data_IF_544448282723
#
_entry.id   IF_544448282723
#
_cell.length_a   1.000
_cell.length_b   1.000
_cell.length_c   1.000
_cell.angle_alpha   90.00
_cell.angle_beta   90.00
_cell.angle_gamma   90.00
#
_symmetry.space_group_name_H-M   'P 1'
#
loop_
_entity.id
_entity.type
_entity.pdbx_description
1 polymer ?
#
# COMPACT_ATOMS: atom_id res chain seq x y z
N UNK A 1 -22.24 -1.85 16.09
CA UNK A 1 -21.59 -1.82 15.04
C UNK A 1 -20.24 -1.22 15.65
N UNK A 2 -19.32 -1.53 14.74
CA UNK A 2 -17.79 -0.56 14.86
C UNK A 2 -18.28 0.05 14.28
N UNK A 3 -17.39 1.90 14.49
CA UNK A 3 -17.11 2.61 13.86
C UNK A 3 -17.04 2.48 12.36
N UNK A 4 -15.93 1.77 12.18
CA UNK A 4 -15.75 1.30 10.87
C UNK A 4 -17.24 0.43 9.95
N UNK A 5 -17.70 -0.49 10.57
CA UNK A 5 -19.10 -0.49 9.86
C UNK A 5 -20.43 0.25 10.05
N UNK A 6 -20.25 1.23 10.60
CA UNK A 6 -20.78 2.55 10.83
C UNK A 6 -20.92 3.11 9.83
N UNK A 7 -19.57 3.44 9.28
CA UNK A 7 -18.74 4.30 8.24
C UNK A 7 -19.18 3.46 6.58
N UNK A 8 -19.14 1.96 6.53
CA UNK A 8 -18.84 1.16 5.57
C UNK A 8 -20.36 1.06 5.04
N UNK A 9 -21.53 1.33 6.15
CA UNK A 9 -23.22 1.90 5.64
C UNK A 9 -23.24 2.90 5.18
N UNK A 10 -22.64 3.81 4.90
CA UNK A 10 -22.52 5.07 4.01
C UNK A 10 -21.89 4.83 2.91
N UNK A 11 -20.51 4.40 2.56
CA UNK A 11 -20.06 4.14 1.19
C UNK A 11 -18.56 3.56 1.56
N UNK A 12 -19.07 1.84 1.39
CA UNK A 12 -18.46 0.71 1.31
C UNK A 12 -16.41 1.31 0.54
N UNK A 13 -16.77 2.04 -0.57
CA UNK A 13 -16.06 2.12 -1.04
C UNK A 13 -14.40 3.68 -0.58
N UNK A 14 -15.14 4.79 -0.11
CA UNK A 14 -14.54 5.74 0.46
C UNK A 14 -14.27 5.48 1.92
N UNK A 15 -14.21 4.14 2.45
CA UNK A 15 -14.09 3.44 3.60
C UNK A 15 -12.74 2.98 3.00
N UNK A 16 -12.97 2.14 2.41
CA UNK A 16 -11.48 1.70 1.58
C UNK A 16 -10.38 2.40 1.12
N UNK A 17 -10.97 3.82 0.40
CA UNK A 17 -9.98 4.72 -0.11
C UNK A 17 -9.64 4.91 1.01
N UNK A 18 -10.14 5.65 2.05
CA UNK A 18 -9.59 6.23 2.99
C UNK A 18 -8.57 5.75 3.89
N UNK A 19 -9.18 4.39 4.20
CA UNK A 19 -8.32 3.77 5.09
C UNK A 19 -6.98 2.96 4.57
N UNK A 20 -6.88 2.77 3.17
CA UNK A 20 -5.98 2.18 2.56
C UNK A 20 -5.37 3.23 2.38
N UNK A 21 -5.04 4.46 1.85
CA UNK A 21 -4.81 5.70 1.87
C UNK A 21 -3.98 6.02 3.13
N UNK A 22 -4.54 5.84 4.39
CA UNK A 22 -3.67 6.55 5.60
C UNK A 22 -2.71 5.58 5.88
N UNK A 23 -3.02 4.53 5.67
CA UNK A 23 -2.38 2.99 5.84
C UNK A 23 -0.71 3.21 6.19
N UNK A 24 -0.18 3.80 5.09
CA UNK A 24 1.35 3.82 5.44
C UNK A 24 1.89 5.09 5.89
N UNK A 25 0.65 6.20 5.96
CA UNK A 25 0.91 6.80 7.60
C UNK A 25 1.35 6.27 9.29
N UNK A 26 0.40 5.10 9.17
CA UNK A 26 0.38 4.72 10.09
C UNK A 26 1.14 3.77 10.39
N UNK A 27 1.91 2.99 9.13
CA UNK A 27 3.05 2.59 9.35
C UNK A 27 4.02 3.53 10.00
N UNK A 28 4.37 4.44 9.44
CA UNK A 28 5.23 5.18 10.24
C UNK A 28 5.04 5.93 11.10
N UNK A 29 3.82 5.84 11.95
CA UNK A 29 3.89 6.20 13.27
C UNK A 29 3.66 5.42 14.15
N UNK A 30 3.86 3.91 13.93
CA UNK A 30 3.96 2.45 14.25
C UNK A 30 2.50 1.65 14.65
N UNK A 31 1.87 2.79 14.28
CA UNK A 31 -0.04 2.34 14.57
C UNK A 31 -0.23 1.22 13.88
N UNK A 32 0.21 0.97 12.79
CA UNK A 32 -0.33 -0.23 11.69
C UNK A 32 -0.49 -1.53 12.07
N UNK A 33 -0.10 -1.78 13.19
CA UNK A 33 -0.85 -3.05 13.69
C UNK A 33 -1.87 -3.25 14.68
N UNK A 34 -2.49 -2.17 15.11
CA UNK A 34 -3.25 -2.03 15.83
C UNK A 34 -4.72 -2.21 15.18
N UNK A 35 -4.48 -0.70 13.68
CA UNK A 35 -5.30 -0.77 12.32
C UNK A 35 -5.46 -2.40 11.62
N UNK A 36 -4.24 -3.14 11.54
CA UNK A 36 -4.56 -4.28 11.12
C UNK A 36 -5.05 -5.54 11.80
N UNK A 37 -5.40 -5.08 13.36
CA UNK A 37 -6.00 -5.99 14.25
C UNK A 37 -7.36 -5.88 14.27
N UNK A 38 -7.84 -4.78 14.02
CA UNK A 38 -9.47 -4.23 13.42
C UNK A 38 -9.83 -5.33 12.34
N UNK A 39 -8.68 -4.66 11.47
CA UNK A 39 -9.48 -5.96 9.97
C UNK A 39 -9.08 -6.91 10.17
N UNK A 40 -8.53 -7.45 10.79
CA UNK A 40 -8.52 -9.45 10.69
C UNK A 40 -9.26 -9.40 11.45
N UNK A 41 -9.67 -9.24 12.66
CA UNK A 41 -10.93 -9.43 13.24
C UNK A 41 -12.43 -9.22 12.48
N UNK A 42 -12.48 -8.09 11.56
CA UNK A 42 -13.50 -8.57 10.80
C UNK A 42 -13.35 -9.69 9.94
N UNK A 43 -12.29 -9.60 9.48
CA UNK A 43 -12.10 -10.73 8.87
C UNK A 43 -12.33 -12.66 9.29
N UNK A 44 -12.23 -12.76 10.98
CA UNK A 44 -12.33 -14.03 10.94
C UNK A 44 -13.48 -13.74 11.66
N UNK A 45 -14.51 -12.42 12.10
CA UNK A 45 -16.19 -12.62 12.00
C UNK A 45 -16.93 -12.60 10.78
N UNK A 46 -16.42 -12.30 9.99
CA UNK A 46 -17.12 -11.89 8.66
C UNK A 46 -16.72 -13.27 7.48
N UNK A 47 -15.78 -13.95 7.92
CA UNK A 47 -14.90 -14.53 6.43
C UNK A 47 -14.17 -14.38 5.45
N UNK A 48 -14.38 -12.81 5.31
CA UNK A 48 -13.56 -12.20 4.51
C UNK A 48 -13.64 -10.43 4.99
N UNK A 49 -12.41 -10.28 4.25
CA UNK A 49 -12.07 -8.66 4.46
C UNK A 49 -12.24 -8.15 2.82
N UNK A 50 -13.16 -7.06 2.90
CA UNK A 50 -12.97 -5.92 1.48
C UNK A 50 -12.62 -4.89 1.36
N UNK A 51 -11.91 -4.11 2.63
CA UNK A 51 -11.60 -2.92 2.91
C UNK A 51 -10.18 -2.33 2.74
N UNK A 52 -9.60 -2.88 3.53
CA UNK A 52 -7.78 -2.82 4.06
C UNK A 52 -6.85 -3.86 3.58
N UNK A 53 -7.32 -5.45 3.71
CA UNK A 53 -6.43 -6.41 3.15
C UNK A 53 -6.42 -6.16 1.88
N UNK A 54 -7.29 -6.08 1.04
CA UNK A 54 -7.24 -6.33 -0.53
C UNK A 54 -5.93 -5.52 -1.04
N UNK A 55 -5.69 -4.18 -0.40
CA UNK A 55 -4.65 -3.14 -1.29
C UNK A 55 -3.79 -3.46 -0.39
N UNK A 56 -3.67 -4.43 1.12
CA UNK A 56 -2.31 -4.22 1.75
C UNK A 56 -1.55 -5.69 1.34
N UNK A 57 -2.40 -6.60 0.77
CA UNK A 57 -1.98 -8.04 0.54
C UNK A 57 -2.09 -8.24 -1.42
N UNK A 58 -2.44 -7.19 -2.00
CA UNK A 58 -2.39 -7.46 -3.43
C UNK A 58 -0.99 -6.06 -3.56
N UNK A 59 -1.61 -4.91 -3.30
CA UNK A 59 -0.83 -3.61 -3.76
C UNK A 59 0.39 -3.17 -3.73
N UNK A 60 0.09 -3.20 -2.06
CA UNK A 60 1.39 -2.42 -0.92
C UNK A 60 2.14 -2.44 -1.60
N UNK A 61 3.03 -3.65 -1.20
CA UNK A 61 4.72 -4.33 -1.70
C UNK A 61 4.59 -3.26 -3.34
N UNK A 62 4.23 -3.42 -3.87
CA UNK A 62 4.64 -2.98 -4.92
C UNK A 62 4.43 -1.26 -5.29
N UNK A 63 3.01 -0.66 -4.69
CA UNK A 63 3.13 0.42 -4.74
C UNK A 63 4.34 1.37 -3.87
N UNK A 64 4.87 0.77 -2.84
CA UNK A 64 5.80 0.92 -2.18
C UNK A 64 6.94 0.85 -2.74
N UNK A 65 7.49 -0.42 -3.68
CA UNK A 65 8.83 -0.21 -4.58
C UNK A 65 8.40 0.28 -5.70
N UNK A 66 7.30 0.47 -6.73
CA UNK A 66 7.24 1.54 -7.76
C UNK A 66 7.52 2.95 -7.47
N UNK A 67 7.11 3.03 -5.94
CA UNK A 67 7.99 4.80 -5.43
C UNK A 67 9.13 4.91 -5.23
N UNK A 68 9.89 3.74 -4.71
CA UNK A 68 11.29 3.75 -5.05
C UNK A 68 12.24 3.91 -5.51
N UNK A 69 11.70 2.85 -6.88
CA UNK A 69 12.48 2.59 -8.08
C UNK A 69 12.45 4.47 -9.11
N UNK A 70 10.84 5.08 -8.86
CA UNK A 70 10.99 6.26 -9.17
C UNK A 70 11.67 7.08 -8.95
N UNK A 71 12.48 7.01 -7.45
CA UNK A 71 13.16 8.20 -7.20
C UNK A 71 14.57 7.24 -7.59
N UNK A 72 14.53 6.83 -7.44
CA UNK A 72 16.23 5.56 -8.00
C UNK A 72 16.60 6.39 -9.65
N UNK A 73 15.12 6.48 -10.14
CA UNK A 73 15.00 6.67 -11.49
C UNK A 73 15.77 7.74 -12.01
N UNK A 74 14.58 9.14 -10.98
CA UNK A 74 14.76 10.50 -11.21
C UNK A 74 15.95 11.15 -10.46
N UNK A 75 16.79 10.77 -9.60
CA UNK A 75 17.76 10.84 -8.64
C UNK A 75 19.35 10.67 -9.73
N UNK A 76 20.44 11.49 -8.97
CA UNK A 76 21.44 12.01 -9.91
C UNK A 76 22.52 11.39 -8.58
N UNK A 77 21.93 11.10 -7.05
CA UNK A 77 23.17 10.84 -6.42
C UNK A 77 23.09 9.22 -6.07
N UNK A 78 24.33 8.78 -6.22
CA UNK A 78 24.74 6.86 -6.48
C UNK A 78 24.20 6.57 -5.23
N UNK A 79 24.16 7.31 -4.38
CA UNK A 79 24.00 6.32 -3.07
C UNK A 79 22.16 6.51 -2.63
N UNK A 80 21.68 7.44 -3.33
CA UNK A 80 20.00 7.36 -3.07
C UNK A 80 19.29 6.69 -3.84
N UNK A 81 20.38 6.38 -4.99
CA UNK A 81 20.01 5.18 -6.39
C UNK A 81 19.79 3.74 -5.94
N UNK A 82 20.90 3.17 -4.94
CA UNK A 82 21.28 2.32 -4.42
C UNK A 82 19.91 2.41 -3.29
N UNK A 83 20.60 3.08 -2.41
CA UNK A 83 19.40 2.75 -1.26
C UNK A 83 18.25 2.46 -2.06
N UNK A 84 17.43 3.65 -2.63
CA UNK A 84 15.58 3.19 -3.41
C UNK A 84 16.23 1.64 -3.89
N UNK A 85 17.27 1.02 -4.59
CA UNK A 85 16.90 0.22 -5.22
C UNK A 85 16.43 -1.35 -4.09
N UNK A 86 17.79 -0.99 -2.96
CA UNK A 86 17.78 -1.79 -1.91
C UNK A 86 16.54 -1.87 -0.62
N UNK A 87 15.76 -0.90 -0.83
CA UNK A 87 14.56 -0.71 -0.60
C UNK A 87 13.40 -1.55 -0.93
N UNK A 88 13.15 -1.07 -2.40
CA UNK A 88 12.18 -1.39 -3.27
C UNK A 88 12.23 -3.32 -3.18
N UNK A 89 13.80 -3.67 -3.62
CA UNK A 89 14.08 -4.94 -3.87
C UNK A 89 13.18 -5.88 -1.70
N UNK A 90 13.58 -4.99 -0.52
CA UNK A 90 13.38 -5.42 0.08
C UNK A 90 11.43 -5.61 0.45
N UNK A 91 11.15 -4.37 -0.35
CA UNK A 91 9.60 -4.41 0.05
C UNK A 91 8.81 -5.41 -1.43
N UNK A 92 9.22 -5.67 -2.40
CA UNK A 92 8.77 -6.71 -3.37
C UNK A 92 8.94 -8.41 -2.65
N UNK A 93 10.17 -8.84 -2.15
CA UNK A 93 10.62 -9.90 -2.05
C UNK A 93 10.13 -10.26 -0.44
N UNK A 94 10.62 -9.33 0.51
CA UNK A 94 10.57 -9.39 1.85
C UNK A 94 9.53 -9.53 2.47
N UNK A 95 8.54 -7.98 1.86
CA UNK A 95 7.41 -7.88 2.73
C UNK A 95 7.47 -6.57 3.21
N UNK A 96 8.66 -5.82 3.66
CA UNK A 96 8.92 -5.05 4.22
C UNK A 96 9.65 -3.65 4.04
N UNK A 97 8.21 -2.67 4.18
CA UNK A 97 8.58 -1.68 3.60
C UNK A 97 8.90 -0.60 4.78
N UNK A 98 8.95 -1.00 5.95
CA UNK A 98 9.74 -0.26 6.45
C UNK A 98 11.17 0.66 6.30
N UNK A 99 11.86 0.09 5.84
CA UNK A 99 13.19 0.82 5.18
C UNK A 99 13.26 1.71 4.03
N UNK A 100 11.88 1.57 3.36
CA UNK A 100 11.12 2.54 2.39
C UNK A 100 10.67 4.16 3.32
N UNK A 101 10.08 3.38 4.18
CA UNK A 101 9.17 4.44 5.02
C UNK A 101 10.41 5.23 5.95
N UNK A 102 11.27 4.99 6.85
CA UNK A 102 12.01 5.66 7.32
C UNK A 102 13.73 5.65 6.91
N UNK A 103 13.96 5.01 5.97
CA UNK A 103 15.09 5.19 4.99
C UNK A 103 14.89 6.50 4.27
N UNK A 104 13.76 6.75 3.35
CA UNK A 104 13.17 7.50 2.93
C UNK A 104 12.41 8.74 2.75
N UNK A 105 10.98 8.48 3.21
CA UNK A 105 9.66 9.10 3.33
C UNK A 105 10.07 9.63 4.16
N UNK A 106 10.42 9.59 5.38
CA UNK A 106 10.52 10.14 6.81
C UNK A 106 11.60 11.60 6.63
N UNK A 107 12.33 10.84 5.73
CA UNK A 107 13.43 12.64 5.25
C UNK A 107 13.19 13.14 4.63
N UNK A 108 12.34 12.96 3.54
CA UNK A 108 11.00 13.77 3.08
C UNK A 108 9.65 13.38 3.22
N UNK A 109 9.14 13.99 3.69
CA UNK A 109 7.52 13.72 4.27
C UNK A 109 6.50 13.90 2.72
N UNK A 110 7.05 14.53 2.09
CA UNK A 110 6.18 15.20 1.01
C UNK A 110 6.19 13.46 -0.20
N UNK A 111 7.30 12.81 -0.04
CA UNK A 111 7.27 11.50 -0.77
C UNK A 111 6.49 10.63 -0.10
N UNK A 112 6.07 10.55 1.16
CA UNK A 112 4.87 9.61 1.81
C UNK A 112 3.69 10.24 1.25
N UNK A 113 3.22 11.21 0.54
CA UNK A 113 2.18 11.29 -0.31
C UNK A 113 1.55 9.98 -1.26
N UNK A 114 2.94 9.41 -2.26
CA UNK A 114 2.58 9.10 -3.10
C UNK A 114 2.27 8.15 -3.06
N UNK A 115 3.07 6.81 -2.05
CA UNK A 115 2.67 5.38 -2.16
C UNK A 115 1.00 5.84 -1.45
N UNK A 116 0.84 6.71 -0.63
CA UNK A 116 -0.75 7.12 0.67
C UNK A 116 -1.52 7.59 -0.72
N UNK A 117 -1.46 8.28 -1.68
CA UNK A 117 -2.19 8.27 -2.97
C UNK A 117 -2.57 7.17 -3.99
N UNK A 118 -1.49 6.40 -3.53
CA UNK A 118 -1.51 4.75 -5.06
C UNK A 118 -2.32 3.91 -4.01
N UNK A 119 -2.04 3.95 -2.66
CA UNK A 119 -2.88 2.90 -1.86
C UNK A 119 -4.69 3.11 -2.40
N UNK A 120 -4.36 4.46 -1.75
CA UNK A 120 -5.96 4.96 -1.79
C UNK A 120 -6.80 4.65 -2.70
N UNK A 121 -6.21 4.72 -4.25
CA UNK A 121 -7.10 4.54 -5.34
C UNK A 121 -6.60 2.90 -5.18
N UNK A 122 -5.95 2.43 -5.20
CA UNK A 122 -5.84 1.03 -5.54
C UNK A 122 -7.32 0.55 -4.27
N UNK A 123 -6.96 0.76 -2.73
CA UNK A 123 -8.08 0.39 -2.07
C UNK A 123 -9.61 0.58 -2.94
N UNK A 124 -9.42 1.45 -2.84
CA UNK A 124 -10.98 2.12 -3.76
C UNK A 124 -11.68 1.23 -4.79
N UNK A 125 -10.67 1.04 -5.91
CA UNK A 125 -10.60 0.03 -7.10
C UNK A 125 -10.83 -1.18 -6.48
N UNK A 126 -10.16 -1.78 -5.68
CA UNK A 126 -10.55 -2.96 -5.25
C UNK A 126 -11.98 -2.90 -4.81
N UNK A 127 -12.42 -2.19 -3.44
CA UNK A 127 -13.55 -2.25 -3.66
C UNK A 127 -15.04 -2.16 -4.36
N UNK A 128 -14.44 -1.42 -4.78
CA UNK A 128 -15.36 -0.99 -6.54
C UNK A 128 -15.79 -3.03 -6.88
N UNK A 129 -14.35 -3.12 -7.33
CA UNK A 129 -14.34 -4.52 -7.90
C UNK A 129 -14.68 -5.75 -7.11
N UNK A 130 -15.51 -5.59 -5.78
CA UNK A 130 -15.65 -6.12 -4.52
C UNK A 130 -14.35 -7.72 -4.62
N UNK A 131 -13.01 -6.96 -4.29
CA UNK A 131 -11.51 -8.27 -4.16
C UNK A 131 -12.04 -8.26 -2.65
N UNK A 132 -12.06 -9.56 -2.19
CA UNK A 132 -12.07 -9.86 -0.89
C UNK A 132 -10.85 -10.87 -0.71
N UNK A 133 -10.46 -10.57 0.45
CA UNK A 133 -9.18 -11.53 1.34
C UNK A 133 -10.06 -12.23 2.19
N UNK A 134 -9.51 -13.44 1.93
CA UNK A 134 -10.40 -14.82 2.82
C UNK A 134 -9.30 -15.73 3.70
N UNK A 135 -7.88 -14.91 3.92
CA UNK A 135 -7.06 -15.76 4.76
C UNK A 135 -6.02 -15.09 5.25
N UNK A 136 -5.59 -15.02 6.42
CA UNK A 136 -3.71 -14.41 6.34
C UNK A 136 -3.31 -14.42 5.85
N UNK A 137 -2.31 -13.82 5.35
CA UNK A 137 -0.96 -13.70 4.55
C UNK A 137 0.22 -12.19 4.69
N UNK A 138 1.35 -12.35 3.71
CA UNK A 138 1.92 -11.27 4.22
C UNK A 138 1.73 -10.25 2.64
N UNK A 139 2.52 -9.21 3.03
CA UNK A 139 2.54 -7.97 1.96
C UNK A 139 3.28 -8.23 0.89
N UNK A 140 3.37 -9.46 0.36
CA UNK A 140 4.41 -9.51 -0.95
C UNK A 140 3.87 -10.43 -1.74
N UNK A 141 4.64 -10.76 -2.64
CA UNK A 141 3.90 -11.56 -3.77
C UNK A 141 2.90 -13.20 -2.77
N UNK A 142 3.35 -14.08 -1.74
CA UNK A 142 2.85 -14.90 -0.97
C UNK A 142 1.19 -13.99 -1.05
N UNK A 143 1.11 -13.17 -0.48
CA UNK A 143 -0.15 -11.96 -0.23
C UNK A 143 -1.15 -12.60 -1.13
N UNK A 144 -1.02 -12.79 -2.49
CA UNK A 144 -1.92 -13.25 -3.21
C UNK A 144 -2.35 -15.00 -3.22
N UNK A 145 -2.09 -15.27 -2.58
CA UNK A 145 -2.18 -16.42 -1.98
C UNK A 145 -4.14 -16.72 -1.31
N UNK A 146 -4.08 -15.17 -0.77
CA UNK A 146 -4.99 -15.28 0.27
C UNK A 146 -6.27 -14.70 -0.94
N UNK A 147 -5.58 -14.06 -1.84
CA UNK A 147 -6.80 -13.57 -2.93
C UNK A 147 -7.24 -14.96 -3.59
N UNK A 148 -6.49 -15.54 -3.80
CA UNK A 148 -6.77 -16.79 -4.43
C UNK A 148 -7.70 -17.77 -3.87
N UNK A 149 -7.88 -17.47 -2.65
CA UNK A 149 -8.68 -18.39 -1.71
C UNK A 149 -10.16 -17.73 -2.12
N UNK A 150 -10.16 -16.59 -2.54
CA UNK A 150 -11.70 -16.04 -3.42
C UNK A 150 -11.64 -16.70 -4.90
N UNK A 151 -10.76 -17.36 -5.32
CA UNK A 151 -10.88 -18.04 -6.81
C UNK A 151 -9.95 -17.21 -7.51
N UNK A 152 -9.68 -17.90 -9.07
CA UNK A 152 -8.88 -17.04 -9.34
C UNK A 152 -9.61 -15.33 -9.85
N UNK A 153 -10.77 -15.09 -10.32
CA UNK A 153 -11.63 -14.01 -10.69
C UNK A 153 -10.85 -13.26 -9.88
N UNK A 154 -10.84 -13.68 -8.06
CA UNK A 154 -10.95 -12.65 -7.17
C UNK A 154 -9.63 -11.61 -7.61
N UNK A 155 -8.24 -13.02 -7.54
CA UNK A 155 -7.08 -11.77 -7.59
C UNK A 155 -7.10 -11.71 -9.35
N UNK A 156 -7.36 -11.77 -10.34
CA UNK A 156 -7.66 -10.76 -11.59
C UNK A 156 -8.29 -9.90 -11.37
N UNK A 157 -9.43 -9.50 -10.51
CA UNK A 157 -10.22 -8.17 -9.74
C UNK A 157 -9.17 -7.44 -9.34
N UNK A 158 -7.88 -7.56 -8.47
CA UNK A 158 -7.07 -6.74 -7.81
C UNK A 158 -6.01 -6.27 -8.33
N UNK A 159 -5.18 -6.94 -9.82
CA UNK A 159 -4.43 -6.14 -10.57
C UNK A 159 -4.78 -4.67 -11.36
N UNK A 160 -6.57 -4.41 -12.10
CA UNK A 160 -6.79 -3.14 -11.83
C UNK A 160 -6.14 -2.00 -11.06
N UNK A 161 -6.58 -2.28 -9.76
CA UNK A 161 -5.93 -1.14 -8.78
C UNK A 161 -5.00 -1.39 -8.37
N UNK A 162 -4.33 -1.90 -8.27
CA UNK A 162 -3.01 -2.93 -8.44
C UNK A 162 -1.96 -1.98 -9.16
N UNK A 163 -2.34 -1.52 -10.89
CA UNK A 163 -1.64 -1.24 -11.59
C UNK A 163 -2.54 0.04 -12.02
N UNK A 164 -3.05 0.81 -11.20
CA UNK A 164 -3.08 2.17 -11.40
C UNK A 164 -2.88 2.77 -10.11
N UNK A 165 -2.85 2.41 -9.18
CA UNK A 165 -2.32 2.45 -7.75
C UNK A 165 -0.78 2.98 -7.86
N UNK A 166 -0.13 1.45 -8.80
CA UNK A 166 1.30 2.05 -8.95
C UNK A 166 1.38 2.63 -9.81
N UNK A 167 1.12 3.64 -11.13
CA UNK A 167 0.83 4.41 -12.22
C UNK A 167 0.89 5.92 -11.07
N UNK A 168 -0.05 5.99 -10.46
CA UNK A 168 -0.53 6.85 -9.88
C UNK A 168 0.53 7.31 -9.02
N UNK A 169 1.02 6.56 -7.83
CA UNK A 169 2.16 6.40 -6.95
C UNK A 169 3.61 6.84 -7.96
N UNK A 170 3.74 6.37 -9.07
CA UNK A 170 5.24 6.58 -9.85
C UNK A 170 4.68 7.98 -10.51
N UNK A 171 3.97 8.62 -10.98
CA UNK A 171 3.31 10.20 -11.68
C UNK A 171 3.87 10.76 -10.28
N UNK A 172 3.48 10.79 -8.99
CA UNK A 172 3.09 11.40 -7.83
C UNK A 172 4.96 11.65 -7.24
N UNK A 173 5.27 10.30 -7.02
CA UNK A 173 6.94 10.31 -6.87
C UNK A 173 7.67 11.08 -8.23
N UNK A 174 7.57 10.85 -9.10
CA UNK A 174 8.01 12.01 -10.53
C UNK A 174 7.68 13.29 -10.15
N UNK A 175 6.51 13.72 -9.46
CA UNK A 175 6.44 15.37 -9.59
C UNK A 175 7.14 15.80 -8.53
N UNK A 176 6.94 15.06 -7.35
CA UNK A 176 7.23 15.66 -5.98
C UNK A 176 8.66 15.38 -5.37
N UNK A 177 9.32 14.57 -6.11
CA UNK A 177 10.65 14.17 -6.16
C UNK A 177 11.63 15.53 -6.95
N UNK A 178 12.72 15.90 -6.03
CA UNK A 178 13.90 17.11 -6.15
C UNK A 178 14.99 16.77 -5.37
N UNK A 179 15.78 16.65 -6.19
CA UNK A 179 17.04 16.24 -5.57
C UNK A 179 17.47 17.20 -4.45
N UNK A 180 17.38 18.15 -4.31
CA UNK A 180 17.80 18.99 -3.02
C UNK A 180 16.79 18.39 -1.54
N UNK A 181 16.02 17.28 -1.62
CA UNK A 181 15.28 17.43 -0.95
C UNK A 181 15.59 16.30 0.26
N UNK A 182 16.50 14.97 -0.08
CA UNK A 182 17.69 14.17 0.11
C UNK A 182 18.93 14.75 0.83
N UNK A 183 19.43 15.35 0.45
CA UNK A 183 20.77 15.66 0.60
C UNK A 183 20.74 16.94 1.84
N UNK A 184 19.96 17.37 2.30
CA UNK A 184 20.20 18.15 3.48
C UNK A 184 19.33 17.51 4.78
N UNK A 185 19.18 16.19 4.94
CA UNK A 185 18.71 15.48 6.04
C UNK A 185 20.00 14.35 6.44
#
# INVERSE_FOLDING_TARGET
ASPIQMLESVSPVLVAFIVSGLYELFVAFGLHQALGAIFVMDLFTAGVNYSLLPAQFASQFLIVAVTDLAISFKSKNKKTKLTCRECAISAIVGGVMEPSIFGIYMKNFKLMLAPCLGMAIAGGIHRMLNVGVYALSSSNFIGWTALLSGGVNNLVRSFPGTIVGCIVAFVVTFILYGEKNLENS
#
